data_IF_592793465238
#
_entry.id   IF_592793465238
#
_cell.length_a   1.000
_cell.length_b   1.000
_cell.length_c   1.000
_cell.angle_alpha   90.00
_cell.angle_beta   90.00
_cell.angle_gamma   90.00
#
_symmetry.space_group_name_H-M   'P 1'
#
loop_
_entity.id
_entity.type
_entity.pdbx_description
1 polymer ?
#
# COMPACT_ATOMS: atom_id res chain seq x y z
N UNK A 1 61.93 -25.92 8.61
CA UNK A 1 61.90 -24.81 9.73
C UNK A 1 60.69 -24.05 9.54
N UNK A 2 59.33 -24.22 9.88
CA UNK A 2 58.18 -23.29 8.90
C UNK A 2 58.25 -21.95 9.91
N UNK A 3 58.45 -21.13 9.21
CA UNK A 3 57.90 -19.41 10.27
C UNK A 3 56.39 -19.18 10.18
N UNK A 4 55.78 -19.55 11.07
CA UNK A 4 54.82 -18.77 11.53
C UNK A 4 54.69 -17.26 11.70
N UNK A 5 54.69 -16.49 10.40
CA UNK A 5 54.51 -15.18 10.13
C UNK A 5 53.31 -14.73 10.77
N UNK A 6 53.69 -13.76 12.26
CA UNK A 6 52.46 -13.27 13.43
C UNK A 6 51.95 -12.49 12.27
N UNK A 7 50.38 -12.34 11.26
CA UNK A 7 49.92 -11.30 10.97
C UNK A 7 49.21 -10.25 12.04
N UNK A 8 49.87 -9.47 12.02
CA UNK A 8 49.98 -8.00 12.86
C UNK A 8 48.51 -8.11 12.95
N UNK A 9 47.80 -7.11 14.03
CA UNK A 9 46.76 -6.52 14.85
C UNK A 9 45.88 -5.73 13.92
N UNK A 10 46.60 -4.95 13.37
CA UNK A 10 45.92 -3.86 12.41
C UNK A 10 45.32 -4.63 11.17
N UNK A 11 46.15 -5.78 10.20
CA UNK A 11 45.18 -6.79 9.49
C UNK A 11 44.00 -7.29 9.94
N UNK A 12 43.73 -7.59 11.23
CA UNK A 12 42.36 -8.59 11.18
C UNK A 12 41.85 -7.42 11.59
N UNK A 13 41.99 -6.15 11.90
CA UNK A 13 41.35 -5.03 12.12
C UNK A 13 40.41 -4.30 11.23
N UNK A 14 41.48 -4.26 10.02
CA UNK A 14 41.12 -4.28 8.88
C UNK A 14 39.77 -5.23 7.95
N UNK A 15 40.37 -6.52 7.86
CA UNK A 15 39.72 -7.12 7.47
C UNK A 15 37.73 -7.33 7.96
N UNK A 16 38.10 -7.24 9.79
CA UNK A 16 36.55 -7.26 9.92
C UNK A 16 35.97 -5.67 9.57
N UNK A 17 36.55 -4.79 9.57
CA UNK A 17 35.88 -3.17 8.84
C UNK A 17 34.94 -3.41 7.31
N UNK A 18 36.01 -4.19 7.19
CA UNK A 18 35.89 -4.55 5.29
C UNK A 18 34.14 -5.71 5.16
N UNK A 19 34.44 -6.36 6.21
CA UNK A 19 33.23 -7.25 6.20
C UNK A 19 31.92 -6.73 6.64
N UNK A 20 32.09 -6.14 8.13
CA UNK A 20 30.87 -5.02 8.09
C UNK A 20 30.53 -4.41 7.27
N UNK A 21 31.06 -3.56 6.18
CA UNK A 21 30.83 -2.97 5.11
C UNK A 21 30.18 -3.98 4.14
N UNK A 22 30.77 -4.68 3.74
CA UNK A 22 30.13 -5.58 3.05
C UNK A 22 28.75 -6.29 3.60
N UNK A 23 28.78 -6.91 5.10
CA UNK A 23 26.83 -7.03 5.17
C UNK A 23 26.56 -5.58 5.47
N UNK A 24 26.89 -4.17 5.69
CA UNK A 24 25.52 -3.65 5.58
C UNK A 24 25.43 -3.37 4.34
N UNK A 25 26.31 -3.16 2.56
CA UNK A 25 25.79 -3.03 1.59
C UNK A 25 24.74 -4.30 0.78
N UNK A 26 25.07 -5.03 1.68
CA UNK A 26 23.91 -6.41 1.35
C UNK A 26 22.41 -6.56 1.89
N UNK A 27 22.35 -5.58 3.11
CA UNK A 27 21.20 -5.48 3.93
C UNK A 27 21.01 -3.83 3.31
N UNK A 28 21.76 -2.66 2.59
CA UNK A 28 21.64 -1.96 1.75
C UNK A 28 20.84 -2.39 0.57
N UNK A 29 21.33 -3.42 -0.41
CA UNK A 29 20.82 -3.96 -1.40
C UNK A 29 19.72 -4.25 -1.62
N UNK A 30 18.96 -5.22 -0.60
CA UNK A 30 17.88 -5.80 -0.09
C UNK A 30 16.97 -4.72 0.04
N UNK A 31 17.05 -3.81 0.70
CA UNK A 31 16.25 -3.17 1.41
C UNK A 31 16.15 -1.55 -0.21
N UNK A 32 16.85 -1.72 -1.22
CA UNK A 32 16.65 -1.09 -2.31
C UNK A 32 15.67 -1.70 -3.22
N UNK A 33 15.94 -2.99 -3.17
CA UNK A 33 14.90 -3.94 -3.36
C UNK A 33 13.86 -3.96 -3.49
N UNK A 34 13.52 -3.12 -2.17
CA UNK A 34 12.09 -3.02 -1.04
C UNK A 34 11.07 -1.92 -2.11
N UNK A 35 11.83 -0.56 -2.45
CA UNK A 35 11.24 0.21 -3.08
C UNK A 35 10.10 0.31 -3.93
N UNK A 36 10.33 -0.66 -5.37
CA UNK A 36 8.91 -0.50 -5.93
C UNK A 36 8.28 -2.19 -5.66
N UNK A 37 8.81 -2.91 -4.58
CA UNK A 37 7.62 -4.30 -4.38
C UNK A 37 6.38 -4.09 -4.07
N UNK A 38 5.73 -5.10 -4.37
CA UNK A 38 4.91 -5.56 -4.22
C UNK A 38 4.33 -6.06 -2.86
N UNK A 39 3.39 -5.42 -2.08
CA UNK A 39 3.14 -5.88 -0.26
C UNK A 39 3.70 -6.74 0.01
N UNK A 40 3.54 -8.29 -0.87
CA UNK A 40 3.70 -9.51 -0.28
C UNK A 40 5.12 -9.80 -0.22
N UNK A 41 6.19 -9.14 -1.48
CA UNK A 41 7.39 -8.89 -1.88
C UNK A 41 8.01 -7.86 -0.64
N UNK A 42 7.81 -6.90 -0.35
CA UNK A 42 7.80 -6.01 0.57
C UNK A 42 8.11 -6.33 2.42
N UNK A 43 6.93 -7.64 2.68
CA UNK A 43 6.54 -8.53 3.97
C UNK A 43 8.14 -9.11 3.93
N UNK A 44 8.03 -10.10 2.81
CA UNK A 44 9.05 -10.98 2.72
C UNK A 44 10.44 -10.81 2.91
N UNK A 45 10.70 -9.24 2.01
CA UNK A 45 11.85 -8.45 2.50
C UNK A 45 12.53 -7.98 3.56
N UNK A 46 11.57 -7.85 4.35
CA UNK A 46 11.88 -7.17 5.68
C UNK A 46 11.82 -8.38 6.77
N UNK A 47 10.99 -9.11 6.85
CA UNK A 47 11.28 -10.21 7.49
C UNK A 47 12.49 -11.14 7.30
N UNK A 48 13.20 -10.78 5.88
CA UNK A 48 14.40 -11.54 5.66
C UNK A 48 15.62 -10.62 6.00
N UNK A 49 15.46 -9.08 6.12
CA UNK A 49 16.04 -8.16 6.81
C UNK A 49 15.88 -8.08 8.10
N UNK A 50 15.30 -8.30 8.93
CA UNK A 50 15.09 -8.65 10.29
C UNK A 50 15.47 -9.86 11.03
N UNK A 51 15.55 -11.28 10.02
CA UNK A 51 16.29 -12.39 10.11
C UNK A 51 18.01 -12.44 10.11
N UNK A 52 17.94 -11.20 9.27
CA UNK A 52 19.44 -11.17 8.93
C UNK A 52 20.03 -9.78 10.20
N UNK A 53 19.39 -9.11 10.36
CA UNK A 53 19.76 -8.49 11.57
C UNK A 53 20.18 -8.74 12.44
N UNK A 54 19.13 -10.41 13.08
CA UNK A 54 18.82 -10.82 14.76
C UNK A 54 20.37 -11.47 14.50
N UNK A 55 20.50 -12.39 13.03
CA UNK A 55 21.42 -13.30 13.25
C UNK A 55 22.63 -12.84 12.96
N UNK A 56 23.54 -11.81 12.20
CA UNK A 56 24.33 -10.94 12.00
C UNK A 56 24.69 -10.04 13.71
N UNK A 57 25.82 -10.80 14.51
CA UNK A 57 26.06 -9.79 15.60
C UNK A 57 26.98 -9.03 15.03
N UNK A 58 27.50 -8.48 14.03
CA UNK A 58 28.70 -7.95 13.66
C UNK A 58 28.57 -6.18 13.37
N UNK A 59 26.63 -6.35 12.64
CA UNK A 59 26.36 -5.56 12.70
C UNK A 59 25.99 -4.23 13.51
N UNK A 60 26.32 -2.79 13.68
CA UNK A 60 26.02 -1.73 14.42
C UNK A 60 24.46 -1.79 14.87
N UNK A 61 24.55 -1.46 16.04
CA UNK A 61 22.78 -1.09 16.14
C UNK A 61 22.26 -0.23 15.70
N UNK A 62 22.77 0.83 15.73
CA UNK A 62 22.32 2.21 15.16
C UNK A 62 21.89 1.73 13.62
N UNK A 63 22.75 0.99 12.98
CA UNK A 63 22.57 0.85 12.09
C UNK A 63 21.18 -0.28 11.36
N UNK A 64 21.20 -1.79 12.65
CA UNK A 64 19.99 -2.13 12.27
C UNK A 64 18.99 -1.67 12.58
N UNK A 65 18.56 -0.29 13.45
CA UNK A 65 17.50 0.44 14.03
C UNK A 65 17.04 0.71 12.67
N UNK A 66 18.11 2.13 12.65
CA UNK A 66 17.71 2.54 10.84
C UNK A 66 17.68 1.55 9.62
N UNK A 67 18.08 0.72 9.47
CA UNK A 67 17.74 -0.20 8.49
C UNK A 67 16.19 -0.58 8.36
N UNK A 68 15.87 -1.40 10.11
CA UNK A 68 14.73 -1.79 9.80
C UNK A 68 13.27 -0.88 10.00
N UNK A 69 13.48 0.38 10.72
CA UNK A 69 12.41 1.44 10.55
C UNK A 69 12.47 1.64 8.99
N UNK A 70 13.75 1.98 8.00
CA UNK A 70 13.56 2.13 6.71
C UNK A 70 12.49 0.75 5.27
N UNK A 71 12.67 -0.08 6.07
CA UNK A 71 12.21 -1.31 5.89
C UNK A 71 10.22 -1.40 5.90
N UNK A 72 10.48 -1.19 6.93
CA UNK A 72 9.02 -0.98 7.34
C UNK A 72 8.43 0.12 6.73
N UNK A 73 8.99 1.13 6.38
CA UNK A 73 8.52 2.29 5.91
C UNK A 73 7.88 2.11 4.44
N UNK A 74 8.98 1.58 3.65
CA UNK A 74 9.11 0.66 2.65
C UNK A 74 7.84 -0.48 2.43
N UNK A 75 7.64 -1.54 3.44
CA UNK A 75 6.49 -2.09 3.60
C UNK A 75 5.29 -1.25 3.47
N UNK A 76 4.84 0.11 4.08
CA UNK A 76 3.96 0.56 4.56
C UNK A 76 3.69 0.93 2.93
N UNK A 77 4.91 2.14 2.24
CA UNK A 77 4.20 2.30 1.30
C UNK A 77 3.85 1.68 0.35
N UNK A 78 4.34 0.23 0.04
CA UNK A 78 3.96 -0.97 -0.59
C UNK A 78 2.34 -1.22 -0.67
N UNK A 79 1.67 -1.07 0.52
CA UNK A 79 0.93 -1.52 0.83
C UNK A 79 -0.34 -0.19 0.77
N UNK A 80 0.25 1.03 0.79
CA UNK A 80 -0.58 2.47 0.39
C UNK A 80 -1.06 2.52 -0.72
N UNK A 81 0.47 2.34 -2.07
CA UNK A 81 -0.27 2.28 -3.56
C UNK A 81 -0.42 1.31 -4.08
N UNK A 82 -0.28 -0.07 -2.96
CA UNK A 82 -1.52 -1.50 -3.55
C UNK A 82 -3.08 -0.63 -3.24
N UNK A 83 -3.15 -0.39 -2.34
CA UNK A 83 -4.66 0.20 -2.13
C UNK A 83 -5.30 1.30 -2.85
N UNK A 84 -4.64 2.33 -3.04
CA UNK A 84 -5.03 3.18 -3.84
C UNK A 84 -4.97 2.86 -5.77
N UNK A 85 -4.22 1.67 -5.63
CA UNK A 85 -4.30 1.22 -7.21
C UNK A 85 -5.55 0.40 -7.02
N UNK A 86 -6.21 -0.54 -6.12
CA UNK A 86 -7.06 -1.43 -6.27
C UNK A 86 -8.80 -0.14 -5.82
N UNK A 87 -8.39 0.77 -5.44
CA UNK A 87 -9.19 2.06 -5.11
C UNK A 87 -9.83 2.51 -6.53
N UNK A 88 -8.81 2.71 -7.28
CA UNK A 88 -9.01 3.36 -8.59
C UNK A 88 -9.45 2.07 -9.60
N UNK A 89 -8.87 1.01 -9.56
CA UNK A 89 -10.03 -0.03 -10.62
C UNK A 89 -11.13 -0.01 -9.52
N UNK A 90 -11.47 -0.34 -8.54
CA UNK A 90 -12.85 -0.50 -7.48
C UNK A 90 -13.76 0.58 -8.38
N UNK A 91 -13.27 2.15 -8.09
CA UNK A 91 -13.50 3.29 -8.63
C UNK A 91 -14.25 2.87 -10.44
N UNK A 92 -13.55 2.35 -11.36
CA UNK A 92 -13.36 2.44 -12.12
C UNK A 92 -14.84 0.95 -12.93
N UNK A 93 -15.14 0.39 -11.76
CA UNK A 93 -15.57 -1.11 -11.94
C UNK A 93 -16.60 -0.66 -11.24
N UNK A 94 -17.13 0.49 -10.61
CA UNK A 94 -18.42 0.53 -10.38
C UNK A 94 -18.89 1.84 -10.73
N UNK A 95 -18.25 2.35 -11.68
CA UNK A 95 -19.27 3.37 -13.33
C UNK A 95 -19.73 2.40 -13.99
N UNK A 96 -19.12 1.38 -14.34
CA UNK A 96 -19.35 -0.14 -15.17
C UNK A 96 -19.98 -0.76 -14.60
N UNK A 97 -20.74 -0.46 -13.72
CA UNK A 97 -21.61 -1.70 -12.92
C UNK A 97 -21.33 -2.98 -12.82
N UNK A 98 -20.05 -3.18 -12.65
CA UNK A 98 -19.20 -4.77 -12.35
C UNK A 98 -18.61 -4.91 -11.01
N UNK A 99 -20.78 -4.96 -10.18
CA UNK A 99 -20.78 -4.89 -8.78
C UNK A 99 -19.49 -6.17 -7.91
N UNK A 100 -19.88 -7.25 -8.75
CA UNK A 100 -18.94 -8.59 -8.21
C UNK A 100 -17.26 -8.12 -8.14
N UNK A 101 -17.03 -7.59 -8.88
CA UNK A 101 -15.77 -7.45 -9.00
C UNK A 101 -15.19 -6.04 -8.50
N UNK A 102 -16.02 -4.98 -8.61
CA UNK A 102 -15.66 -4.11 -7.41
C UNK A 102 -15.67 -4.50 -6.24
N UNK A 103 -16.73 -5.60 -5.78
CA UNK A 103 -16.40 -5.53 -4.08
C UNK A 103 -15.32 -6.76 -3.93
N UNK A 104 -14.62 -7.42 -5.34
CA UNK A 104 -13.44 -8.54 -4.79
C UNK A 104 -12.29 -7.16 -5.24
N UNK A 105 -12.19 -6.10 -5.20
CA UNK A 105 -10.97 -5.28 -5.59
C UNK A 105 -11.40 -4.34 -4.24
N UNK A 106 -12.45 -3.81 -3.58
CA UNK A 106 -12.99 -3.16 -2.50
C UNK A 106 -12.51 -3.92 -1.03
N UNK A 107 -12.73 -5.37 -1.25
CA UNK A 107 -12.52 -6.42 -0.01
C UNK A 107 -10.32 -6.43 -0.06
N UNK A 108 -9.43 -6.40 -1.47
CA UNK A 108 -8.49 -6.55 -1.81
C UNK A 108 -7.61 -4.97 -0.77
N UNK A 109 -9.02 -3.77 -1.15
CA UNK A 109 -7.70 -2.73 -0.93
C UNK A 109 -7.92 -2.70 0.79
N UNK A 110 -9.16 -2.79 1.17
CA UNK A 110 -9.24 -2.88 2.98
C UNK A 110 -8.44 -3.81 3.19
N UNK A 111 -7.69 -4.87 2.58
CA UNK A 111 -6.83 -5.68 3.76
C UNK A 111 -5.37 -4.66 3.59
N UNK A 112 -5.17 -4.37 2.55
CA UNK A 112 -3.70 -3.58 2.18
C UNK A 112 -4.01 -2.12 3.38
N UNK A 113 -4.97 -1.71 3.42
CA UNK A 113 -5.24 -0.46 3.96
C UNK A 113 -4.83 -0.73 5.11
N UNK A 114 -5.59 -2.16 6.03
CA UNK A 114 -5.51 -2.65 7.37
C UNK A 114 -4.24 -2.49 7.69
N UNK A 115 -3.35 -3.30 6.75
CA UNK A 115 -1.86 -3.24 7.01
C UNK A 115 -1.04 -1.99 7.01
N UNK A 116 -1.19 -1.06 6.09
CA UNK A 116 -0.69 0.18 6.18
C UNK A 116 -1.29 1.30 6.94
N UNK A 117 -2.50 1.35 7.86
CA UNK A 117 -2.66 1.94 9.22
C UNK A 117 -1.46 1.13 10.37
N UNK A 118 -1.57 -0.05 10.56
CA UNK A 118 -0.12 -0.95 11.26
C UNK A 118 0.96 -0.76 11.23
N UNK A 119 1.37 -0.73 10.42
CA UNK A 119 3.00 -0.24 9.80
C UNK A 119 3.03 1.26 9.85
N UNK A 120 1.89 2.04 10.09
CA UNK A 120 1.94 3.55 10.49
C UNK A 120 1.62 4.72 9.73
N UNK A 121 0.84 4.19 8.53
CA UNK A 121 0.68 5.22 7.27
C UNK A 121 0.07 6.52 8.06
N UNK A 122 0.32 7.54 7.24
CA UNK A 122 -0.12 9.10 7.80
C UNK A 122 -1.89 9.12 7.96
N UNK A 123 -2.00 10.62 8.42
CA UNK A 123 -3.74 10.56 8.42
C UNK A 123 -4.19 11.03 7.60
N UNK A 124 -3.18 11.40 6.22
CA UNK A 124 -3.86 12.24 5.36
C UNK A 124 -4.51 10.90 4.42
N UNK A 125 -3.31 10.01 4.52
CA UNK A 125 -3.64 8.91 3.41
C UNK A 125 -4.60 8.14 4.06
N UNK A 126 -4.93 7.93 5.42
CA UNK A 126 -5.92 7.25 5.93
C UNK A 126 -7.64 7.60 5.62
N UNK A 127 -7.85 9.49 5.84
CA UNK A 127 -8.93 9.99 5.30
C UNK A 127 -9.42 9.81 4.26
N UNK A 128 -8.08 10.46 2.87
CA UNK A 128 -8.10 10.16 1.84
C UNK A 128 -8.42 8.56 1.20
N UNK A 129 -8.00 7.52 1.48
CA UNK A 129 -8.08 5.97 1.37
C UNK A 129 -9.89 5.87 2.03
N UNK A 130 -10.74 5.96 3.05
CA UNK A 130 -11.90 6.06 3.61
C UNK A 130 -12.80 6.84 3.09
N UNK A 131 -12.90 8.11 2.27
CA UNK A 131 -13.62 8.58 1.38
C UNK A 131 -13.61 8.40 0.06
N UNK A 132 -12.71 7.49 -0.27
CA UNK A 132 -12.59 6.57 -1.87
C UNK A 132 -13.54 5.53 -1.67
N UNK A 133 -13.16 5.01 -0.20
CA UNK A 133 -13.95 3.09 0.09
C UNK A 133 -15.57 3.79 -0.05
N UNK A 134 -15.45 4.92 0.75
CA UNK A 134 -17.33 5.03 0.96
C UNK A 134 -17.87 5.57 -0.44
N UNK A 135 -16.90 6.55 -1.35
CA UNK A 135 -17.74 6.88 -2.61
C UNK A 135 -17.67 5.60 -3.45
N UNK A 136 -16.74 5.04 -3.65
CA UNK A 136 -16.62 3.33 -4.46
C UNK A 136 -18.28 2.70 -4.09
N UNK A 137 -18.51 2.56 -3.09
CA UNK A 137 -19.68 2.08 -1.95
C UNK A 137 -21.16 2.74 -2.59
N UNK A 138 -20.88 3.98 -2.28
CA UNK A 138 -22.37 4.87 -2.71
C UNK A 138 -22.23 5.30 -4.51
N UNK A 139 -21.53 4.48 -5.42
CA UNK A 139 -21.18 4.89 -6.82
C UNK A 139 -21.77 3.54 -7.20
N UNK A 140 -22.66 4.01 -8.09
CA UNK A 140 -23.36 2.35 -9.00
C UNK A 140 -24.59 1.97 -8.23
N UNK A 141 -25.47 2.33 -9.30
CA UNK A 141 -26.61 1.91 -8.08
C UNK A 141 -28.29 3.18 -9.20
N UNK A 142 -27.57 3.99 -9.92
CA UNK A 142 -28.26 4.95 -10.22
C UNK A 142 -28.32 5.65 -11.73
N UNK A 143 -28.20 4.46 -12.32
CA UNK A 143 -28.58 4.16 -13.60
C UNK A 143 -30.51 3.21 -13.53
N UNK A 144 -31.45 3.83 -13.09
CA UNK A 144 -32.53 3.61 -13.78
C UNK A 144 -32.82 3.91 -15.10
N UNK A 145 -32.40 2.19 -16.08
CA UNK A 145 -32.89 2.22 -17.01
C UNK A 145 -34.40 2.48 -17.32
N UNK A 146 -35.05 2.96 -16.71
CA UNK A 146 -36.68 3.58 -16.94
C UNK A 146 -36.68 5.03 -16.96
N UNK A 147 -38.35 5.69 -17.18
CA UNK A 147 -38.38 6.97 -17.04
C UNK A 147 -38.62 7.10 -15.44
N UNK A 148 -37.75 8.01 -14.84
CA UNK A 148 -37.96 8.69 -13.38
C UNK A 148 -39.28 9.00 -13.14
N UNK A 149 -40.21 8.80 -12.83
CA UNK A 149 -41.55 8.84 -12.35
C UNK A 149 -41.54 10.83 -11.48
N UNK A 150 -40.62 11.57 -12.61
CA UNK A 150 -40.56 12.91 -11.84
C UNK A 150 -40.96 14.01 -13.06
N UNK A 151 -41.68 13.44 -13.98
CA UNK A 151 -42.79 14.28 -14.35
C UNK A 151 -43.55 13.75 -14.25
N UNK A 152 -44.80 14.84 -13.99
CA UNK A 152 -46.65 14.45 -13.95
C UNK A 152 -46.32 14.83 -15.18
N UNK A 153 -47.01 13.33 -16.14
CA UNK A 153 -47.12 14.14 -17.64
C UNK A 153 -48.46 14.89 -17.60
N UNK A 154 -48.07 16.34 -18.07
CA UNK A 154 -49.40 17.32 -18.44
C UNK A 154 -50.85 16.53 -19.23
N UNK A 155 -50.91 15.86 -18.69
CA UNK A 155 -52.78 14.53 -19.42
C UNK A 155 -53.00 15.54 -18.12
N UNK A 156 -53.34 17.12 -17.44
CA UNK A 156 -54.25 17.28 -16.84
C UNK A 156 -55.11 17.78 -18.19
N UNK A 157 -56.32 17.68 -18.00
CA UNK A 157 -57.26 18.03 -18.78
C UNK A 157 -57.17 19.85 -18.99
N UNK A 158 -57.50 20.26 -19.86
CA UNK A 158 -57.57 21.77 -19.70
C UNK A 158 -58.98 21.46 -19.24
N UNK A 159 -59.34 22.09 -18.30
CA UNK A 159 -60.66 22.67 -17.89
C UNK A 159 -61.35 23.58 -19.18
N UNK A 160 -62.28 23.05 -19.67
CA UNK A 160 -63.21 24.14 -20.35
C UNK A 160 -63.58 25.03 -20.01
N UNK A 161 -63.17 26.35 -20.31
CA UNK A 161 -63.37 27.86 -19.74
C UNK A 161 -64.99 27.65 -19.75
N UNK A 162 -65.57 27.88 -18.66
CA UNK A 162 -67.26 28.22 -18.35
C UNK A 162 -67.47 29.87 -17.79
N UNK A 163 -66.82 30.59 -18.81
CA UNK A 163 -67.37 32.25 -18.27
C UNK A 163 -68.23 32.75 -19.50
N UNK A 164 -69.06 33.22 -19.02
CA UNK A 164 -70.20 33.96 -19.64
C UNK A 164 -70.83 33.58 -21.06
N UNK A 165 -72.08 33.23 -20.82
CA UNK A 165 -73.26 33.96 -21.90
C UNK A 165 -74.18 33.91 -20.74
#
# INVERSE_FOLDING_TARGET
>A
MFGFGKRGPASDADARKQAIERAKEACLKELRDMHEATPDAAERLHKRLKDRCGSDKSLPFDFKRALLEKARTYECNANMRETDRLLHEANRLAAEEHMTERAKKLGAARRHFSKACTLGADEDFRKAAQRAMETIMLTGGVHHKGPTKAKPADFAPKTPNRAKA
#
